data_IF_587072216395
#
_entry.id   IF_587072216395
#
_cell.length_a   1.000
_cell.length_b   1.000
_cell.length_c   1.000
_cell.angle_alpha   90.00
_cell.angle_beta   90.00
_cell.angle_gamma   90.00
#
_symmetry.space_group_name_H-M   'P 1'
#
loop_
_entity.id
_entity.type
_entity.pdbx_description
1 polymer ?
#
# COMPACT_ATOMS: atom_id res chain seq x y z
N UNK A 1 -9.40 20.86 18.90
CA UNK A 1 -9.96 20.30 17.74
C UNK A 1 -10.22 19.05 17.32
N UNK A 2 -11.15 18.37 16.78
CA UNK A 2 -10.83 16.79 16.33
C UNK A 2 -10.13 17.05 15.13
N UNK A 3 -8.93 16.00 14.57
CA UNK A 3 -8.33 16.60 13.28
C UNK A 3 -9.84 15.49 12.15
N UNK A 4 -9.42 16.18 11.14
CA UNK A 4 -10.27 15.88 9.81
C UNK A 4 -9.31 14.44 9.32
N UNK A 5 -7.77 14.58 9.45
CA UNK A 5 -7.56 13.44 8.41
C UNK A 5 -5.94 13.10 9.73
N UNK A 6 -5.92 11.76 9.90
CA UNK A 6 -5.29 10.73 10.51
C UNK A 6 -4.32 10.83 9.37
N UNK A 7 -2.39 11.10 9.35
CA UNK A 7 -1.80 10.64 8.64
C UNK A 7 -1.16 9.61 8.99
N UNK A 8 -1.14 8.35 8.43
CA UNK A 8 0.12 7.24 9.10
C UNK A 8 0.92 6.90 8.35
N UNK A 9 2.21 7.18 9.25
CA UNK A 9 3.70 6.89 8.54
C UNK A 9 4.48 6.35 9.33
N UNK A 10 4.50 4.74 8.58
CA UNK A 10 5.45 3.73 9.32
C UNK A 10 6.50 4.53 9.07
N UNK A 11 7.66 3.54 9.94
CA UNK A 11 9.14 4.45 10.05
C UNK A 11 9.96 3.24 9.77
N UNK A 12 11.25 2.62 9.07
CA UNK A 12 11.81 2.04 9.46
C UNK A 12 13.63 2.21 8.61
N UNK A 13 14.30 2.81 9.36
CA UNK A 13 15.89 3.11 8.53
C UNK A 13 15.31 3.80 7.32
N UNK A 14 15.11 4.71 7.57
CA UNK A 14 14.76 6.19 6.45
C UNK A 14 15.35 7.20 6.99
N UNK A 15 16.75 7.21 7.48
CA UNK A 15 16.77 8.60 8.46
C UNK A 15 17.24 10.01 7.22
N UNK A 16 17.86 9.39 5.89
CA UNK A 16 17.93 10.17 5.04
C UNK A 16 16.60 10.77 4.33
N UNK A 17 15.90 9.87 4.65
CA UNK A 17 14.67 10.47 3.42
C UNK A 17 13.55 10.84 4.50
N UNK A 18 13.76 10.30 5.42
CA UNK A 18 12.04 10.48 6.71
C UNK A 18 11.77 12.56 6.50
N UNK A 19 13.01 13.19 6.37
CA UNK A 19 13.11 14.74 6.50
C UNK A 19 12.28 15.07 5.40
N UNK A 20 12.09 14.83 3.99
CA UNK A 20 11.22 15.27 2.98
C UNK A 20 9.82 14.81 3.18
N UNK A 21 9.44 13.41 3.78
CA UNK A 21 8.53 13.12 4.24
C UNK A 21 7.77 13.53 5.08
N UNK A 22 8.54 14.24 6.06
CA UNK A 22 7.80 15.27 7.39
C UNK A 22 7.88 16.24 7.03
N UNK A 23 8.21 17.06 6.02
CA UNK A 23 8.10 18.27 5.57
C UNK A 23 7.23 18.49 4.74
N UNK A 24 6.83 17.65 3.88
CA UNK A 24 5.83 17.34 2.88
C UNK A 24 3.89 16.96 3.14
N UNK A 25 4.24 16.77 4.67
CA UNK A 25 3.26 16.15 5.63
C UNK A 25 2.73 17.83 6.46
N UNK A 26 3.87 18.49 7.13
CA UNK A 26 3.92 19.04 8.11
C UNK A 26 3.24 20.18 7.45
N UNK A 27 3.40 20.52 6.32
CA UNK A 27 3.42 21.51 4.85
C UNK A 27 2.17 21.99 4.26
N UNK A 28 1.07 20.69 4.55
CA UNK A 28 -0.18 20.66 4.12
C UNK A 28 -0.96 21.99 4.12
N UNK A 29 -1.81 22.01 3.49
CA UNK A 29 -3.28 22.99 3.40
C UNK A 29 -3.93 22.76 4.55
N UNK A 30 -4.33 21.69 4.20
CA UNK A 30 -4.94 20.77 5.34
C UNK A 30 -4.58 20.98 6.83
N UNK A 31 -5.06 21.92 7.62
CA UNK A 31 -4.29 22.31 8.92
C UNK A 31 -4.78 21.49 9.81
N UNK A 32 -5.91 20.56 9.99
CA UNK A 32 -6.58 20.07 11.04
C UNK A 32 -6.18 18.45 10.73
N UNK A 33 -5.04 17.93 10.93
CA UNK A 33 -4.60 16.77 10.76
C UNK A 33 -3.57 16.40 12.03
N UNK A 34 -3.83 14.77 12.00
CA UNK A 34 -2.72 14.15 13.03
C UNK A 34 -1.75 13.76 12.25
N UNK A 35 -0.68 13.42 12.32
CA UNK A 35 0.62 12.55 11.63
C UNK A 35 1.31 11.62 13.21
N UNK A 36 0.32 10.53 12.75
CA UNK A 36 1.18 9.13 13.38
C UNK A 36 2.30 8.77 12.75
N UNK A 37 3.52 8.66 13.37
CA UNK A 37 4.53 8.43 12.38
C UNK A 37 4.78 7.29 13.89
N UNK A 38 5.31 5.84 13.35
CA UNK A 38 5.17 4.64 14.24
C UNK A 38 6.95 4.05 13.71
N UNK A 39 7.86 4.12 14.65
CA UNK A 39 8.71 3.97 14.47
C UNK A 39 9.13 2.84 14.66
N UNK A 40 9.15 1.11 13.69
CA UNK A 40 9.23 -0.10 13.81
C UNK A 40 10.71 -0.80 14.30
N UNK A 41 11.17 -0.17 15.14
CA UNK A 41 12.38 -0.59 15.39
C UNK A 41 13.88 -0.30 14.90
N UNK A 42 14.00 0.80 14.20
CA UNK A 42 14.70 1.40 13.90
C UNK A 42 16.65 1.30 14.27
N UNK A 43 17.46 1.06 13.47
CA UNK A 43 18.81 0.88 13.98
C UNK A 43 19.64 2.15 13.58
N UNK A 44 18.70 3.22 12.34
CA UNK A 44 19.79 4.13 12.07
C UNK A 44 19.56 5.29 13.06
N UNK A 45 19.25 6.79 12.47
CA UNK A 45 18.57 7.71 13.47
C UNK A 45 17.07 8.02 13.09
N UNK A 46 17.02 6.73 12.48
CA UNK A 46 15.28 7.51 12.09
C UNK A 46 14.39 8.22 13.32
N UNK A 47 14.28 7.20 14.56
CA UNK A 47 13.90 7.64 15.87
C UNK A 47 14.10 8.89 16.10
N UNK A 48 15.49 9.25 16.40
CA UNK A 48 15.93 10.89 17.13
C UNK A 48 15.90 12.25 15.79
N UNK A 49 15.68 11.91 14.40
CA UNK A 49 14.95 12.42 13.61
C UNK A 49 13.58 12.89 13.76
N UNK A 50 12.64 11.43 13.83
CA UNK A 50 11.35 11.53 14.42
C UNK A 50 10.67 12.41 15.77
N UNK A 51 11.92 12.19 16.90
CA UNK A 51 11.44 12.71 18.10
C UNK A 51 11.78 14.38 17.67
N UNK A 52 13.11 14.85 16.70
CA UNK A 52 13.25 16.47 16.24
C UNK A 52 12.37 16.99 16.20
N UNK A 53 11.64 16.38 14.80
CA UNK A 53 10.42 16.92 14.17
C UNK A 53 8.88 17.24 15.20
N UNK A 54 9.53 16.28 16.02
CA UNK A 54 7.59 16.27 17.31
C UNK A 54 7.16 16.86 17.94
N UNK A 55 9.28 17.57 18.48
CA UNK A 55 9.16 18.52 19.32
C UNK A 55 9.09 20.40 18.54
N UNK A 56 8.80 20.18 17.55
CA UNK A 56 8.77 21.37 16.42
C UNK A 56 7.51 21.57 15.82
N UNK A 57 7.12 20.36 15.99
CA UNK A 57 5.49 19.93 15.08
C UNK A 57 4.51 19.01 16.30
N UNK A 58 3.30 20.23 16.93
CA UNK A 58 2.54 18.92 18.30
C UNK A 58 1.51 18.19 17.16
N UNK A 59 1.25 18.12 16.14
CA UNK A 59 0.37 17.07 15.80
C UNK A 59 1.22 15.82 14.99
N UNK A 60 2.31 15.98 15.39
CA UNK A 60 3.32 14.84 15.14
C UNK A 60 3.38 13.64 16.61
N UNK A 61 2.89 12.55 16.31
CA UNK A 61 2.33 11.89 17.53
C UNK A 61 3.45 10.68 17.23
N UNK A 62 4.54 10.15 17.82
CA UNK A 62 6.01 9.60 17.82
C UNK A 62 5.48 8.36 18.37
N UNK A 63 5.60 7.18 17.81
CA UNK A 63 5.45 5.85 18.77
C UNK A 63 6.78 5.40 18.30
N UNK A 64 7.38 4.24 19.21
CA UNK A 64 8.63 3.51 19.06
C UNK A 64 7.85 2.47 19.84
N UNK A 65 8.37 0.56 18.79
CA UNK A 65 7.81 -0.49 18.93
C UNK A 65 8.92 -1.33 18.49
N UNK A 66 8.83 -2.39 19.30
CA UNK A 66 9.79 -3.19 18.52
C UNK A 66 9.47 -4.04 17.20
N UNK A 67 10.29 -3.99 15.98
CA UNK A 67 10.12 -4.48 14.98
C UNK A 67 9.08 -5.24 14.92
N UNK A 68 8.54 -4.89 13.96
CA UNK A 68 6.87 -6.39 13.91
C UNK A 68 6.69 -5.97 11.91
N UNK A 69 7.41 -5.22 11.39
CA UNK A 69 6.78 -4.69 9.81
C UNK A 69 5.64 -3.62 9.67
N UNK A 70 5.64 -3.62 8.43
CA UNK A 70 5.10 -2.14 8.07
C UNK A 70 3.65 -2.47 8.35
N UNK A 71 3.09 -3.27 9.20
CA UNK A 71 1.74 -3.97 8.86
C UNK A 71 1.19 -3.88 10.59
N UNK A 72 2.12 -4.30 11.32
CA UNK A 72 1.89 -3.80 12.38
C UNK A 72 2.19 -2.16 12.94
N UNK A 73 3.24 -1.58 12.44
CA UNK A 73 3.37 -0.18 12.35
C UNK A 73 2.27 0.28 12.36
N UNK A 74 1.39 -0.14 11.03
CA UNK A 74 0.46 0.77 10.41
C UNK A 74 -0.79 0.26 11.19
N UNK A 75 -0.75 -0.82 12.02
CA UNK A 75 -1.92 -1.00 12.79
C UNK A 75 -1.93 -0.50 13.93
N UNK A 76 -0.82 -0.52 14.65
CA UNK A 76 -0.74 0.40 16.44
C UNK A 76 -1.04 2.27 15.86
N UNK A 77 -0.70 2.53 14.64
CA UNK A 77 -1.32 3.71 14.41
C UNK A 77 -2.74 3.75 14.11
N UNK A 78 -3.28 2.79 13.30
CA UNK A 78 -4.70 2.86 13.40
C UNK A 78 -5.40 2.64 14.52
N UNK A 79 -5.00 2.22 16.02
CA UNK A 79 -5.78 1.69 16.74
C UNK A 79 -5.45 3.41 17.87
N UNK A 80 -4.52 4.71 17.52
CA UNK A 80 -4.48 5.88 18.24
C UNK A 80 -5.73 6.78 17.35
N UNK A 81 -5.79 6.37 15.81
CA UNK A 81 -5.91 7.61 15.03
C UNK A 81 -7.40 7.50 15.60
N UNK A 82 -7.62 9.14 15.19
CA UNK A 82 -8.80 9.73 15.82
C UNK A 82 -9.63 10.84 15.04
N UNK A 83 -8.78 10.89 13.80
CA UNK A 83 -9.08 11.73 12.31
C UNK A 83 -10.75 11.29 11.89
N UNK A 84 -11.35 11.96 10.80
CA UNK A 84 -12.61 11.47 10.22
C UNK A 84 -12.63 10.42 9.09
N UNK A 85 -10.73 11.02 8.42
CA UNK A 85 -10.48 10.00 7.93
C UNK A 85 -9.05 9.66 7.96
N UNK A 86 -8.28 8.73 7.18
CA UNK A 86 -7.05 7.90 7.48
C UNK A 86 -6.40 8.10 6.49
N UNK A 87 -5.28 8.66 6.13
CA UNK A 87 -4.36 8.77 5.24
C UNK A 87 -2.69 7.61 5.42
N UNK A 88 -2.35 7.08 4.61
CA UNK A 88 -0.96 6.67 4.67
C UNK A 88 -0.20 7.32 3.93
N UNK A 89 0.92 7.05 4.08
CA UNK A 89 2.31 7.90 3.90
C UNK A 89 3.61 6.46 3.81
N UNK A 90 4.29 6.49 3.01
CA UNK A 90 5.45 5.32 3.17
C UNK A 90 6.82 6.49 3.99
N UNK A 91 7.30 6.48 4.60
CA UNK A 91 8.77 6.77 5.14
C UNK A 91 9.57 7.77 4.16
N UNK A 92 9.81 6.85 3.27
CA UNK A 92 10.40 7.35 1.75
C UNK A 92 9.96 8.29 0.53
N UNK A 93 8.57 8.25 1.04
CA UNK A 93 7.82 9.30 -0.35
C UNK A 93 7.89 10.57 0.18
N UNK A 94 6.78 11.41 -0.66
CA UNK A 94 6.23 12.14 -0.11
C UNK A 94 5.20 13.19 -1.28
N UNK A 95 4.58 13.99 -0.50
CA UNK A 95 3.44 14.66 -1.23
C UNK A 95 3.44 16.03 -1.98
N UNK A 96 2.11 16.34 -2.68
CA UNK A 96 1.93 17.53 -2.30
C UNK A 96 1.28 18.47 -1.78
N UNK A 97 1.49 19.62 -1.60
CA UNK A 97 0.99 20.29 -0.26
C UNK A 97 -0.69 20.55 -0.25
N UNK A 98 -1.32 20.56 -1.42
CA UNK A 98 -3.15 20.50 -0.96
C UNK A 98 -3.46 18.62 -1.35
N UNK A 99 -2.57 18.10 -0.94
CA UNK A 99 -2.99 16.69 -1.23
C UNK A 99 -4.29 16.00 -0.41
N UNK A 100 -3.83 16.20 0.81
CA UNK A 100 -5.01 15.91 2.03
C UNK A 100 -6.28 16.35 2.49
N UNK A 101 -6.04 18.07 1.26
CA UNK A 101 -7.48 19.06 1.41
C UNK A 101 -7.99 18.12 0.24
N UNK A 102 -7.27 18.33 -0.70
CA UNK A 102 -8.24 17.98 -1.77
C UNK A 102 -8.61 16.46 -1.72
N UNK A 103 -8.06 15.49 -1.10
CA UNK A 103 -9.03 14.08 -1.10
C UNK A 103 -9.89 14.09 -0.02
N UNK A 104 -9.33 14.63 1.01
CA UNK A 104 -10.74 15.16 2.00
C UNK A 104 -11.51 15.73 1.37
N UNK A 105 -11.94 16.71 0.46
CA UNK A 105 -12.57 17.60 -0.15
C UNK A 105 -14.01 16.85 -0.74
N UNK A 106 -12.82 16.14 -1.50
CA UNK A 106 -13.30 15.42 -2.61
C UNK A 106 -14.47 14.03 -1.92
N UNK A 107 -13.98 13.21 -1.16
CA UNK A 107 -14.69 12.53 0.00
C UNK A 107 -15.55 13.25 0.68
N UNK A 108 -15.45 14.16 1.38
CA UNK A 108 -16.67 14.51 1.66
C UNK A 108 -18.06 15.43 1.17
N UNK A 109 -17.61 15.86 -0.51
CA UNK A 109 -18.40 16.30 -1.73
C UNK A 109 -19.37 15.03 -2.11
N UNK A 110 -18.55 13.75 -1.71
CA UNK A 110 -19.27 12.80 -2.94
C UNK A 110 -20.03 11.92 -1.95
N UNK A 111 -19.91 12.33 -0.59
CA UNK A 111 -20.00 11.36 0.61
C UNK A 111 -19.19 9.82 0.65
N UNK A 112 -18.22 10.24 0.28
CA UNK A 112 -17.18 8.30 -0.20
C UNK A 112 -16.55 8.14 1.06
N UNK A 113 -16.31 7.05 1.16
CA UNK A 113 -16.00 6.11 2.08
C UNK A 113 -13.82 5.97 1.69
N UNK A 114 -13.72 6.23 0.56
CA UNK A 114 -12.77 6.36 -0.37
C UNK A 114 -12.18 6.93 -1.17
N UNK A 115 -11.51 8.36 -1.40
CA UNK A 115 -10.60 9.05 -2.20
C UNK A 115 -9.40 8.71 -2.34
N UNK A 116 -9.37 8.66 -3.82
CA UNK A 116 -8.34 7.59 -4.64
C UNK A 116 -7.99 8.77 -5.41
N UNK A 117 -6.03 9.19 -5.75
CA UNK A 117 -5.71 9.62 -6.11
C UNK A 117 -4.57 9.03 -7.18
N UNK A 118 -4.03 9.65 -8.06
CA UNK A 118 -2.99 9.05 -8.96
C UNK A 118 -2.01 8.78 -8.28
N UNK A 119 -0.47 7.95 -8.97
CA UNK A 119 0.54 7.83 -8.23
C UNK A 119 1.57 8.04 -9.70
N UNK A 120 2.73 9.12 -9.35
CA UNK A 120 3.97 9.00 -10.04
C UNK A 120 5.01 8.45 -9.37
N UNK A 121 5.96 7.54 -9.86
CA UNK A 121 7.20 6.89 -9.42
C UNK A 121 8.54 7.73 -10.24
N UNK A 122 9.23 8.44 -9.23
CA UNK A 122 10.05 9.24 -9.43
C UNK A 122 11.78 8.14 -8.92
N UNK A 123 12.43 7.89 -10.29
CA UNK A 123 13.83 7.65 -9.88
C UNK A 123 14.82 8.48 -10.64
N UNK A 124 15.91 9.38 -10.34
CA UNK A 124 16.86 10.12 -10.50
C UNK A 124 15.81 11.21 -10.61
N UNK A 125 15.98 11.33 -11.85
CA UNK A 125 15.56 12.76 -12.54
C UNK A 125 14.09 12.54 -13.56
N UNK A 126 13.88 10.97 -13.67
CA UNK A 126 12.64 10.31 -14.25
C UNK A 126 11.60 10.00 -13.54
N UNK A 127 10.73 10.78 -14.38
CA UNK A 127 9.02 10.34 -13.87
C UNK A 127 8.38 9.69 -14.21
N UNK A 128 7.67 8.38 -14.10
CA UNK A 128 6.64 7.42 -14.85
C UNK A 128 5.21 7.34 -13.80
N UNK A 129 3.84 8.24 -14.93
CA UNK A 129 3.07 7.79 -13.95
C UNK A 129 2.12 6.42 -14.14
N UNK A 130 1.80 5.84 -13.09
CA UNK A 130 1.49 4.45 -12.95
C UNK A 130 0.35 4.33 -12.61
N UNK A 131 -0.41 5.44 -12.30
CA UNK A 131 -2.16 5.51 -11.95
C UNK A 131 -2.19 7.37 -12.36
N UNK A 132 -3.71 7.45 -12.83
CA UNK A 132 -4.32 8.93 -13.12
C UNK A 132 -5.35 8.70 -13.43
N UNK A 133 -6.08 10.05 -13.05
CA UNK A 133 -7.69 10.05 -13.77
C UNK A 133 -7.24 11.59 -13.67
N UNK A 134 -8.38 11.98 -14.98
CA UNK A 134 -8.89 13.03 -15.56
C UNK A 134 -9.92 13.98 -15.07
N UNK A 135 -10.93 12.89 -14.07
CA UNK A 135 -11.91 13.51 -13.66
C UNK A 135 -12.39 13.16 -12.65
N UNK A 136 -13.09 13.84 -11.48
CA UNK A 136 -13.86 12.94 -10.61
C UNK A 136 -14.82 12.36 -11.25
N UNK A 137 -14.54 10.73 -10.32
CA UNK A 137 -15.86 9.55 -11.01
C UNK A 137 -15.77 8.97 -9.42
N UNK A 138 -17.22 8.83 -9.58
CA UNK A 138 -17.85 7.63 -8.42
C UNK A 138 -18.32 6.92 -8.81
N UNK A 139 -18.06 5.34 -7.99
CA UNK A 139 -18.35 4.15 -7.92
C UNK A 139 -18.43 3.59 -6.34
N UNK A 140 -20.41 3.14 -6.25
CA UNK A 140 -20.58 2.58 -5.75
C UNK A 140 -20.96 1.04 -5.21
N UNK A 141 -20.88 0.21 -7.02
CA UNK A 141 -21.04 -1.11 -7.06
C UNK A 141 -19.65 -1.49 -7.13
N UNK A 142 -19.00 -2.77 -6.99
CA UNK A 142 -17.96 -3.23 -6.62
C UNK A 142 -16.92 -3.69 -7.58
N UNK A 143 -17.21 -3.57 -8.90
CA UNK A 143 -16.87 -4.06 -10.12
C UNK A 143 -15.86 -2.72 -10.66
N UNK A 144 -16.98 -1.75 -10.71
CA UNK A 144 -16.64 -0.31 -10.63
C UNK A 144 -15.51 0.39 -9.38
N UNK A 145 -15.45 -0.08 -8.64
CA UNK A 145 -14.39 0.41 -7.52
C UNK A 145 -13.12 -0.23 -7.99
N UNK A 146 -13.55 -1.15 -7.95
CA UNK A 146 -12.13 -2.65 -8.47
C UNK A 146 -11.61 -1.64 -10.01
N UNK A 147 -12.34 -1.31 -11.24
CA UNK A 147 -11.90 -1.02 -12.30
C UNK A 147 -11.05 0.49 -12.31
N UNK A 148 -12.15 1.27 -10.82
CA UNK A 148 -11.16 2.40 -10.88
C UNK A 148 -9.77 2.58 -10.08
N UNK A 149 -9.75 1.56 -9.09
CA UNK A 149 -8.75 1.54 -8.27
C UNK A 149 -7.60 0.87 -9.11
N UNK A 150 -7.89 0.26 -10.11
CA UNK A 150 -6.98 -0.91 -11.48
C UNK A 150 -6.66 -2.20 -10.26
N UNK A 151 -7.39 -2.35 -9.36
CA UNK A 151 -7.38 -3.57 -8.74
C UNK A 151 -7.91 -4.65 -9.12
N UNK A 152 -7.53 -5.83 -8.84
CA UNK A 152 -5.59 -6.20 -9.15
C UNK A 152 -5.13 -5.41 -10.71
N UNK A 153 -3.84 -4.93 -10.56
CA UNK A 153 -2.62 -5.67 -9.78
C UNK A 153 -2.22 -4.59 -8.42
N UNK A 154 -2.92 -3.26 -8.91
CA UNK A 154 -2.53 -2.25 -7.70
C UNK A 154 -3.35 -2.20 -6.38
N UNK A 155 -2.32 -2.61 -5.47
CA UNK A 155 -2.54 -2.77 -3.77
C UNK A 155 -2.09 -1.51 -3.20
N UNK A 156 -1.73 -0.08 -3.67
CA UNK A 156 -1.43 0.53 -2.91
C UNK A 156 -2.17 1.11 -1.75
N UNK A 157 -2.08 1.34 -0.93
CA UNK A 157 -2.54 1.85 0.36
C UNK A 157 -2.43 2.98 0.76
N UNK A 158 -1.32 3.79 -0.15
CA UNK A 158 -0.82 5.04 -0.07
C UNK A 158 -1.52 6.50 -0.54
N UNK A 159 -2.06 6.05 -2.13
CA UNK A 159 -2.68 6.86 -2.55
C UNK A 159 -4.60 7.01 -2.40
N UNK A 160 -4.42 6.73 -1.55
CA UNK A 160 -5.81 6.86 -1.33
C UNK A 160 -6.48 7.47 0.29
N UNK A 161 -7.24 7.72 0.65
CA UNK A 161 -8.23 8.29 1.28
C UNK A 161 -9.18 7.49 2.22
N UNK A 162 -9.42 6.87 3.63
CA UNK A 162 -10.36 5.91 3.89
C UNK A 162 -11.27 6.93 4.95
N UNK A 163 -12.38 6.47 5.11
CA UNK A 163 -12.84 6.62 6.00
C UNK A 163 -12.69 6.03 7.41
N UNK A 164 -12.62 6.50 8.59
CA UNK A 164 -12.36 5.70 9.83
C UNK A 164 -13.05 4.91 9.93
N UNK A 165 -14.12 5.42 9.79
CA UNK A 165 -15.79 4.63 10.50
C UNK A 165 -15.91 3.74 9.63
N UNK A 166 -15.33 3.83 8.55
CA UNK A 166 -15.63 2.56 7.90
C UNK A 166 -14.36 1.31 7.85
N UNK A 167 -13.70 1.96 8.03
CA UNK A 167 -12.44 1.05 8.44
C UNK A 167 -12.74 0.12 9.86
N UNK A 168 -13.36 0.88 10.64
CA UNK A 168 -13.46 0.59 11.91
C UNK A 168 -14.55 -0.77 12.42
N UNK A 169 -15.74 -0.54 11.74
CA UNK A 169 -17.13 -1.20 11.06
C UNK A 169 -16.52 -2.67 10.18
N UNK A 170 -16.23 -2.25 9.68
CA UNK A 170 -15.14 -3.69 8.54
C UNK A 170 -14.06 -4.42 9.34
N UNK A 171 -13.62 -4.22 10.46
CA UNK A 171 -12.20 -4.52 11.79
C UNK A 171 -11.31 -4.26 10.53
N UNK A 172 -11.40 -3.34 9.48
CA UNK A 172 -9.71 -3.76 8.58
C UNK A 172 -8.96 -3.55 9.72
N UNK A 173 -7.71 -4.38 9.58
CA UNK A 173 -6.22 -4.41 9.79
C UNK A 173 -5.13 -5.14 8.74
N UNK A 174 -3.99 -4.59 8.75
CA UNK A 174 -3.05 -5.24 8.09
C UNK A 174 -2.51 -6.25 8.50
N UNK A 175 -2.33 -7.59 8.16
CA UNK A 175 -1.90 -8.30 8.04
C UNK A 175 0.07 -8.50 8.63
N UNK A 176 0.17 -8.82 10.08
CA UNK A 176 1.13 -8.30 11.11
C UNK A 176 2.37 -9.75 10.74
N UNK A 177 3.66 -9.14 10.35
CA UNK A 177 4.74 -9.97 10.68
C UNK A 177 4.76 -10.73 9.25
N UNK A 178 4.49 -10.25 8.35
CA UNK A 178 4.06 -10.60 6.86
C UNK A 178 5.05 -9.42 5.68
N UNK A 179 4.91 -9.91 4.61
CA UNK A 179 5.07 -8.73 3.03
C UNK A 179 3.53 -8.93 2.90
N UNK A 180 3.35 -7.93 1.60
CA UNK A 180 2.09 -8.32 1.09
C UNK A 180 0.93 -8.29 1.94
N UNK A 181 1.34 -7.08 2.96
CA UNK A 181 -0.15 -7.16 4.09
C UNK A 181 -0.88 -6.26 3.76
N UNK A 182 -0.72 -5.63 2.53
CA UNK A 182 -1.68 -4.47 1.97
C UNK A 182 -2.43 -5.45 0.74
N UNK A 183 -2.42 -6.54 0.52
CA UNK A 183 -2.88 -7.17 -0.40
C UNK A 183 -4.47 -7.09 -0.02
N UNK A 184 -4.80 -7.43 1.08
CA UNK A 184 -6.00 -7.65 1.85
C UNK A 184 -6.75 -7.08 1.80
N UNK A 185 -5.61 -5.74 2.56
CA UNK A 185 -6.41 -4.70 3.44
C UNK A 185 -7.09 -3.93 1.90
N UNK A 186 -6.47 -3.10 1.38
CA UNK A 186 -6.50 -2.77 0.00
C UNK A 186 -7.99 -3.26 -0.27
N UNK A 187 -7.26 -4.62 -0.57
CA UNK A 187 -8.85 -5.45 -2.01
C UNK A 187 -10.29 -5.03 -0.95
N UNK A 188 -10.32 -5.49 0.60
CA UNK A 188 -11.43 -5.46 1.08
C UNK A 188 -11.91 -4.37 1.58
N UNK A 189 -10.39 -3.42 1.76
CA UNK A 189 -11.68 -1.82 1.61
C UNK A 189 -12.11 -1.31 0.55
N UNK A 190 -11.37 -1.76 -0.75
CA UNK A 190 -12.37 -1.07 -1.70
C UNK A 190 -14.15 -2.18 -2.17
N UNK A 191 -13.83 -3.45 -1.82
CA UNK A 191 -15.17 -4.09 -2.24
C UNK A 191 -15.73 -3.96 -1.33
N UNK A 192 -15.49 -3.85 0.12
CA UNK A 192 -16.68 -3.75 1.17
C UNK A 192 -16.99 -2.32 1.56
N UNK A 193 -16.42 -1.47 1.01
CA UNK A 193 -16.34 0.48 1.01
C UNK A 193 -18.31 1.02 0.56
N UNK A 194 -19.05 1.66 0.96
CA UNK A 194 -20.00 1.86 0.37
C UNK A 194 -19.54 2.71 -0.93
N UNK A 195 -18.81 4.10 -0.87
CA UNK A 195 -19.01 5.27 -1.77
C UNK A 195 -16.81 5.09 -1.89
N UNK A 196 -16.85 5.67 -3.39
CA UNK A 196 -15.30 5.54 -4.04
C UNK A 196 -15.07 6.56 -5.14
N UNK A 197 -14.76 7.50 -4.76
CA UNK A 197 -14.53 8.53 -5.51
C UNK A 197 -13.13 8.96 -6.16
N UNK A 198 -12.62 9.11 -7.39
CA UNK A 198 -11.07 9.71 -7.93
C UNK A 198 -11.08 10.69 -7.83
N UNK A 199 -9.67 11.02 -7.62
CA UNK A 199 -9.26 12.97 -7.19
C UNK A 199 -8.05 13.08 -8.27
N UNK A 200 -8.27 13.65 -9.52
CA UNK A 200 -7.56 14.39 -10.42
C UNK A 200 -6.41 14.95 -9.95
N UNK A 201 -5.12 15.37 -10.49
CA UNK A 201 -4.44 16.42 -10.79
C UNK A 201 -3.13 16.43 -9.15
N UNK A 202 -3.30 15.40 -8.50
CA UNK A 202 -2.80 15.51 -6.88
C UNK A 202 -2.01 13.80 -7.08
N UNK A 203 -1.14 13.62 -7.60
CA UNK A 203 -0.27 12.51 -7.55
C UNK A 203 0.48 11.92 -6.60
N UNK A 204 0.20 10.79 -5.77
CA UNK A 204 1.37 10.73 -4.72
C UNK A 204 2.69 10.24 -5.29
N UNK A 205 3.47 10.68 -4.61
CA UNK A 205 5.02 10.40 -5.32
C UNK A 205 6.02 9.23 -4.27
N UNK A 206 6.19 8.06 -5.30
CA UNK A 206 6.43 6.92 -4.93
C UNK A 206 8.12 7.30 -5.36
N UNK A 207 8.82 7.59 -4.69
CA UNK A 207 10.47 7.77 -4.40
C UNK A 207 10.66 6.12 -4.83
N UNK A 208 12.17 6.45 -5.53
CA UNK A 208 13.07 4.86 -5.72
C UNK A 208 14.08 5.11 -4.85
N UNK A 209 13.53 4.09 -3.65
CA UNK A 209 14.45 3.76 -2.57
C UNK A 209 15.20 2.26 -3.11
N UNK A 210 16.51 2.03 -3.08
CA UNK A 210 17.59 0.84 -3.45
C UNK A 210 17.42 0.07 -2.50
N UNK A 211 17.58 0.33 -0.85
CA UNK A 211 17.12 -0.24 0.49
C UNK A 211 15.81 -0.76 -0.09
N UNK A 212 14.69 -0.24 -0.51
CA UNK A 212 13.40 -0.71 -0.18
C UNK A 212 13.31 -2.12 -0.41
N UNK A 213 12.45 -2.65 0.83
CA UNK A 213 12.24 -4.01 1.34
C UNK A 213 11.20 -4.71 -0.13
N UNK A 214 11.00 -4.03 -0.74
CA UNK A 214 10.41 -5.16 -2.59
C UNK A 214 11.07 -5.14 -3.33
N UNK A 215 12.65 -4.47 -3.08
CA UNK A 215 13.34 -4.95 -4.26
C UNK A 215 14.75 -5.71 -3.28
N UNK A 216 14.68 -5.49 -2.11
CA UNK A 216 15.62 -7.11 -1.12
C UNK A 216 15.58 -8.32 -2.09
N UNK A 217 16.29 -8.52 -1.50
CA UNK A 217 16.19 -10.09 -2.84
C UNK A 217 15.48 -11.32 -2.07
N UNK A 218 15.18 -12.01 -3.51
CA UNK A 218 13.63 -12.62 -3.39
C UNK A 218 14.32 -14.20 -2.18
N UNK A 219 13.86 -13.99 -1.71
CA UNK A 219 13.77 -15.52 -0.77
C UNK A 219 13.15 -15.99 -1.23
N UNK A 220 13.36 -17.85 -0.65
CA UNK A 220 12.25 -18.44 -0.39
C UNK A 220 10.87 -18.56 0.32
N UNK A 221 10.85 -17.98 1.33
CA UNK A 221 10.06 -17.40 2.56
C UNK A 221 9.71 -15.96 2.01
N UNK A 222 9.95 -14.71 1.44
CA UNK A 222 8.83 -14.17 0.24
C UNK A 222 8.26 -14.30 -0.85
N UNK A 223 8.82 -15.42 -1.55
CA UNK A 223 7.88 -15.94 -2.55
C UNK A 223 6.91 -16.77 -2.07
N UNK A 224 7.14 -17.32 -0.64
CA UNK A 224 5.87 -18.17 -0.03
C UNK A 224 4.33 -17.03 0.43
N UNK A 225 5.20 -15.95 1.21
CA UNK A 225 4.33 -15.03 1.28
C UNK A 225 3.65 -14.64 0.32
N UNK A 226 4.28 -13.84 -0.67
CA UNK A 226 3.48 -13.48 -1.83
C UNK A 226 2.44 -14.69 -2.16
N UNK A 227 3.08 -15.60 -3.01
CA UNK A 227 2.09 -16.66 -3.03
C UNK A 227 0.77 -16.76 -2.06
N UNK A 228 0.70 -17.00 -0.84
CA UNK A 228 -0.30 -16.78 0.21
C UNK A 228 -1.16 -15.60 0.16
N UNK A 229 -0.39 -14.17 0.01
CA UNK A 229 -1.21 -12.88 -0.59
C UNK A 229 -2.08 -13.46 -1.50
N UNK A 230 -1.57 -13.47 -2.97
CA UNK A 230 -2.34 -14.16 -3.70
C UNK A 230 -3.05 -14.88 -4.25
N UNK A 231 -3.43 -15.72 -3.01
CA UNK A 231 -3.70 -17.26 -2.67
C UNK A 231 -5.38 -16.48 -2.38
N UNK A 232 -4.94 -15.97 -1.19
CA UNK A 232 -6.03 -15.16 -0.12
C UNK A 232 -6.75 -13.82 -0.90
N UNK A 233 -6.31 -13.53 -2.05
CA UNK A 233 -6.79 -12.60 -3.11
C UNK A 233 -7.80 -12.92 -3.97
N UNK A 234 -7.26 -14.45 -4.40
CA UNK A 234 -8.04 -15.29 -5.01
C UNK A 234 -9.24 -16.32 -4.75
N UNK A 235 -9.13 -16.49 -3.80
CA UNK A 235 -10.37 -16.88 -2.40
C UNK A 235 -11.38 -16.20 -2.38
N UNK A 236 -10.59 -14.74 -1.85
CA UNK A 236 -11.96 -13.80 -1.67
C UNK A 236 -12.69 -13.55 -2.83
N UNK A 237 -12.14 -13.47 -4.53
CA UNK A 237 -12.76 -12.73 -5.44
C UNK A 237 -13.48 -14.29 -5.57
N UNK A 238 -13.37 -16.01 -5.44
CA UNK A 238 -14.35 -16.69 -5.63
C UNK A 238 -15.14 -16.87 -4.87
N UNK A 239 -15.15 -16.47 -3.55
CA UNK A 239 -16.08 -16.38 -2.51
C UNK A 239 -17.40 -15.21 -2.53
N UNK A 240 -16.80 -14.54 -2.99
CA UNK A 240 -17.65 -13.34 -3.33
C UNK A 240 -18.24 -12.89 -4.75
N UNK A 241 -18.13 -13.75 -5.80
CA UNK A 241 -18.29 -14.12 -7.25
C UNK A 241 -18.21 -12.78 -7.87
N UNK A 242 -16.82 -12.22 -7.73
CA UNK A 242 -16.09 -11.52 -8.28
C UNK A 242 -15.59 -11.85 -9.57
N UNK A 243 -15.74 -10.74 -10.52
CA UNK A 243 -14.88 -10.96 -11.81
C UNK A 243 -13.28 -10.82 -11.48
N UNK A 244 -12.77 -12.39 -11.25
CA UNK A 244 -11.14 -12.17 -11.22
C UNK A 244 -11.04 -12.56 -12.89
N UNK A 245 -9.45 -11.83 -13.20
CA UNK A 245 -9.13 -11.60 -14.39
C UNK A 245 -8.52 -13.20 -14.20
N UNK A 246 -8.61 -13.81 -15.89
CA UNK A 246 -7.60 -15.17 -16.06
C UNK A 246 -6.44 -15.17 -15.44
N UNK A 247 -5.54 -14.25 -15.55
CA UNK A 247 -4.37 -14.13 -15.09
C UNK A 247 -3.91 -14.21 -13.74
N UNK A 248 -5.22 -13.62 -13.15
CA UNK A 248 -4.96 -14.10 -11.99
C UNK A 248 -5.28 -15.57 -11.17
N UNK A 249 -6.62 -15.87 -11.85
CA UNK A 249 -6.98 -17.07 -11.40
C UNK A 249 -6.14 -18.43 -11.74
N UNK A 250 -5.10 -18.56 -12.50
CA UNK A 250 -4.23 -19.75 -13.13
C UNK A 250 -3.25 -19.52 -12.59
N UNK A 251 -2.72 -18.86 -11.57
CA UNK A 251 -1.17 -18.05 -11.02
C UNK A 251 -0.85 -19.54 -10.54
N UNK A 252 -0.44 -20.96 -10.80
CA UNK A 252 0.19 -21.78 -9.92
C UNK A 252 1.28 -22.09 -9.91
N UNK A 253 2.53 -21.21 -8.83
CA UNK A 253 4.11 -21.30 -8.69
C UNK A 253 4.26 -22.36 -7.96
N UNK A 254 4.96 -23.73 -8.63
CA UNK A 254 5.51 -24.52 -8.04
C UNK A 254 7.08 -24.47 -7.86
N UNK A 255 7.00 -24.36 -6.53
CA UNK A 255 8.74 -24.30 -5.94
C UNK A 255 9.67 -25.69 -5.38
N UNK A 256 10.57 -25.72 -5.98
CA UNK A 256 11.30 -27.08 -5.93
C UNK A 256 12.95 -26.25 -5.73
N UNK A 257 13.04 -26.84 -4.47
CA UNK A 257 14.38 -26.30 -2.86
C UNK A 257 15.17 -27.20 -2.78
N UNK A 258 16.60 -26.73 -2.35
CA UNK A 258 17.37 -27.71 -2.14
C UNK A 258 18.18 -26.55 -0.86
N UNK A 259 18.58 -27.73 0.04
CA UNK A 259 19.24 -26.61 1.32
C UNK A 259 18.82 -24.85 0.91
N UNK A 260 17.62 -25.21 1.03
CA UNK A 260 16.44 -23.70 1.57
C UNK A 260 16.93 -22.78 0.23
N UNK A 261 17.51 -22.85 -1.56
CA UNK A 261 17.53 -22.56 -2.61
C UNK A 261 16.56 -23.01 -3.11
N UNK A 262 15.63 -22.01 -4.07
CA UNK A 262 14.88 -22.08 -5.09
C UNK A 262 15.81 -22.33 -5.77
N UNK A 263 15.76 -23.79 -6.46
CA UNK A 263 16.75 -24.62 -8.02
C UNK A 263 15.70 -24.39 -9.06
N UNK A 264 14.42 -24.70 -8.70
CA UNK A 264 13.54 -24.64 -10.10
C UNK A 264 12.56 -24.11 -9.65
N UNK A 265 11.36 -23.49 -10.32
CA UNK A 265 10.46 -23.04 -10.20
C UNK A 265 9.18 -22.95 -11.83
N UNK A 266 8.42 -23.70 -11.59
CA UNK A 266 7.32 -23.81 -12.67
C UNK A 266 6.00 -22.66 -12.51
N UNK A 267 5.77 -21.79 -13.32
CA UNK A 267 5.15 -20.98 -13.81
C UNK A 267 4.22 -21.20 -14.38
N UNK A 268 2.92 -21.48 -13.97
CA UNK A 268 1.66 -21.85 -14.45
C UNK A 268 0.89 -20.41 -14.94
N UNK A 269 0.78 -20.43 -16.22
CA UNK A 269 -0.39 -19.06 -16.85
C UNK A 269 -1.36 -19.77 -17.85
N UNK A 270 -2.35 -19.89 -17.34
CA UNK A 270 -3.28 -20.50 -18.07
C UNK A 270 -3.05 -21.83 -18.91
N UNK A 271 -2.75 -21.54 -20.43
CA UNK A 271 -2.39 -23.03 -20.61
C UNK A 271 -0.79 -23.51 -20.97
N UNK A 272 -0.09 -22.35 -20.70
CA UNK A 272 1.25 -22.40 -20.73
C UNK A 272 2.08 -22.17 -19.20
N UNK A 273 3.12 -22.95 -19.33
CA UNK A 273 4.09 -23.36 -18.29
C UNK A 273 5.30 -23.06 -18.13
N UNK A 274 6.43 -22.22 -17.60
CA UNK A 274 7.58 -22.03 -17.91
C UNK A 274 7.99 -22.86 -16.87
N UNK A 275 9.30 -22.94 -16.74
CA UNK A 275 10.17 -23.59 -15.94
C UNK A 275 11.26 -22.74 -16.11
N UNK A 276 11.82 -22.12 -14.49
CA UNK A 276 12.90 -21.32 -14.43
C UNK A 276 14.27 -21.88 -13.56
N UNK A 277 15.43 -21.35 -14.36
CA UNK A 277 16.58 -22.13 -13.16
C UNK A 277 16.72 -20.86 -12.13
N UNK A 278 17.13 -21.12 -11.03
CA UNK A 278 17.35 -19.68 -10.07
C UNK A 278 16.54 -18.66 -10.32
N UNK A 279 15.24 -18.69 -10.47
CA UNK A 279 13.97 -17.21 -10.77
C UNK A 279 14.58 -16.48 -11.75
N UNK A 280 15.58 -16.45 -12.25
CA UNK A 280 15.88 -15.99 -13.28
C UNK A 280 15.96 -15.97 -14.93
N UNK A 281 16.48 -17.16 -15.11
CA UNK A 281 16.59 -17.70 -16.60
C UNK A 281 15.29 -18.70 -17.07
N UNK A 282 14.53 -18.70 -17.92
CA UNK A 282 13.65 -19.30 -18.40
C UNK A 282 14.31 -20.74 -19.52
N UNK A 283 14.34 -22.08 -18.46
CA UNK A 283 15.11 -23.16 -19.25
C UNK A 283 14.24 -23.53 -20.36
N UNK A 284 12.81 -23.69 -20.33
CA UNK A 284 11.99 -24.15 -20.81
C UNK A 284 10.41 -24.31 -20.47
N UNK A 285 9.72 -23.47 -22.04
CA UNK A 285 8.06 -23.00 -22.07
C UNK A 285 7.63 -23.95 -23.00
N UNK A 286 6.87 -24.48 -22.45
CA UNK A 286 5.85 -25.70 -22.92
C UNK A 286 4.43 -24.87 -23.03
N UNK A 287 3.68 -25.54 -24.15
CA UNK A 287 1.93 -25.54 -23.60
C UNK A 287 1.54 -26.62 -22.78
N UNK A 288 0.43 -26.70 -22.00
CA UNK A 288 -0.41 -27.71 -21.52
C UNK A 288 -0.79 -28.61 -22.37
N UNK A 289 -0.80 -29.98 -22.63
CA UNK A 289 -1.92 -30.62 -23.52
C UNK A 289 -3.11 -30.65 -22.82
N UNK A 290 -3.93 -30.25 -23.45
CA UNK A 290 -5.28 -30.42 -23.35
C UNK A 290 -5.87 -32.06 -22.83
#
# INVERSE_FOLDING_TARGET
MKPKVSIIIPVYNTEALLPRCLESVTTQTLKEIEIICVDDGSTDLSYSVLQSWAKRDRRIIAIHQQNGRQGKARNAALDVACGEFVGMIDSDDYIPSDYFERLYDAACRHNADIAVCGIVKEKKMMEKTVVSYSTEETADNTTDKLRLCKCPPDFFPVNKLYRRSMLEALRLRFAENVQYEDVMFVLRAICESGRLVTVPGIPYRYVFNPASTVKSRQTAAKQAQKYAAHKAMANYFESNALPLREKYRNLTVRHYTLFGICIWKIKEKGARRVLRLFDAIPVYCWKKKG
#
